data_IF_120616594620
#
_entry.id   IF_120616594620
#
_cell.length_a   1.000
_cell.length_b   1.000
_cell.length_c   1.000
_cell.angle_alpha   90.00
_cell.angle_beta   90.00
_cell.angle_gamma   90.00
#
_symmetry.space_group_name_H-M   'P 1'
#
loop_
_entity.id
_entity.type
_entity.pdbx_description
1 polymer ?
#
# COMPACT_ATOMS: atom_id res chain seq x y z
N UNK A 1 10.60 -2.12 -9.80
CA UNK A 1 9.81 -1.45 -9.12
C UNK A 1 10.61 -0.54 -7.66
N UNK A 2 10.14 0.66 -7.28
CA UNK A 2 10.71 1.30 -6.45
C UNK A 2 10.76 0.90 -5.31
N UNK A 3 8.90 -0.35 -4.90
CA UNK A 3 8.54 -0.81 -4.05
C UNK A 3 9.28 -1.79 -3.74
N UNK A 4 10.11 -3.02 -4.86
CA UNK A 4 11.12 -4.08 -4.14
C UNK A 4 12.26 -3.80 -4.18
N UNK A 5 12.58 -2.65 -4.44
CA UNK A 5 14.08 -2.40 -3.99
C UNK A 5 13.54 -1.55 -2.71
N UNK A 6 12.25 -1.04 -2.22
CA UNK A 6 12.38 -1.45 -0.78
C UNK A 6 12.09 -2.21 -0.01
N UNK A 7 11.49 -3.69 -0.41
CA UNK A 7 10.93 -4.59 -0.27
C UNK A 7 12.63 -5.53 -0.17
N UNK A 8 13.82 -5.61 -0.82
CA UNK A 8 14.69 -5.86 -1.00
C UNK A 8 15.85 -5.51 0.41
N UNK A 9 15.93 -4.11 0.03
CA UNK A 9 16.74 -3.16 1.49
C UNK A 9 16.78 -3.52 2.45
N UNK A 10 15.23 -3.58 3.03
CA UNK A 10 14.93 -3.17 4.48
C UNK A 10 14.00 -4.93 5.09
N UNK A 11 13.64 -5.21 4.22
CA UNK A 11 12.53 -6.07 5.64
C UNK A 11 12.02 -7.57 4.89
N UNK A 12 13.11 -8.03 5.33
CA UNK A 12 13.22 -9.95 5.27
C UNK A 12 11.03 -10.77 5.32
N UNK A 13 10.78 -9.60 6.39
CA UNK A 13 9.29 -10.65 6.98
C UNK A 13 8.12 -9.88 7.07
N UNK A 14 7.87 -9.70 5.71
CA UNK A 14 6.76 -9.36 5.67
C UNK A 14 5.77 -10.38 6.01
N UNK A 15 4.53 -10.20 6.21
CA UNK A 15 3.67 -10.60 6.67
C UNK A 15 2.68 -11.01 5.62
N UNK A 16 2.24 -12.51 5.48
CA UNK A 16 0.93 -12.72 4.48
C UNK A 16 -0.07 -11.85 3.97
N UNK A 17 -0.29 -11.07 3.31
CA UNK A 17 -1.65 -9.89 3.50
C UNK A 17 -3.11 -10.90 3.08
N UNK A 18 -3.53 -10.94 4.56
CA UNK A 18 -5.01 -11.42 4.09
C UNK A 18 -5.76 -10.30 4.39
N UNK A 19 -6.91 -10.41 4.38
CA UNK A 19 -8.40 -9.24 4.83
C UNK A 19 -8.21 -8.75 5.88
N UNK A 20 -8.02 -9.88 6.84
CA UNK A 20 -7.95 -9.17 8.01
C UNK A 20 -6.77 -8.59 8.69
N UNK A 21 -5.76 -8.73 7.65
CA UNK A 21 -4.69 -8.04 7.82
C UNK A 21 -4.44 -6.99 6.86
N UNK A 22 -5.21 -6.12 6.40
CA UNK A 22 -5.30 -5.25 5.58
C UNK A 22 -5.92 -3.85 6.08
N UNK A 23 -7.49 -4.93 6.91
CA UNK A 23 -8.32 -4.00 7.15
C UNK A 23 -7.95 -3.46 8.70
N UNK A 24 -7.10 -4.74 9.37
CA UNK A 24 -6.30 -4.41 10.47
C UNK A 24 -5.34 -3.76 10.62
N UNK A 25 -4.51 -3.19 9.21
CA UNK A 25 -3.17 -2.92 9.05
C UNK A 25 -2.24 -1.53 9.93
N UNK A 26 -3.15 -1.49 10.56
CA UNK A 26 -2.59 -0.25 11.89
C UNK A 26 -2.51 -0.79 13.48
N UNK A 27 -2.99 -2.29 13.49
CA UNK A 27 -2.80 -2.42 14.98
C UNK A 27 -1.44 -3.64 14.58
N UNK A 28 -0.65 -3.51 13.59
CA UNK A 28 0.41 -4.46 13.43
C UNK A 28 1.70 -3.51 14.01
N UNK A 29 2.35 -4.39 14.77
CA UNK A 29 3.60 -3.88 15.29
C UNK A 29 5.01 -4.61 15.51
N UNK A 30 5.88 -4.42 14.46
CA UNK A 30 6.91 -4.80 14.11
C UNK A 30 7.69 -4.82 15.49
N UNK A 31 8.56 -6.08 16.09
CA UNK A 31 9.39 -6.06 16.90
C UNK A 31 10.31 -6.89 15.91
N UNK A 32 11.81 -5.97 17.06
CA UNK A 32 13.19 -6.56 16.35
C UNK A 32 13.74 -7.78 17.03
N UNK A 33 14.35 -8.81 16.87
CA UNK A 33 14.94 -9.99 17.47
C UNK A 33 15.41 -9.64 18.66
N UNK A 34 15.69 -8.49 19.42
CA UNK A 34 15.80 -7.84 20.78
C UNK A 34 14.70 -7.83 21.47
N UNK A 35 13.47 -8.44 20.92
CA UNK A 35 12.17 -7.53 21.62
C UNK A 35 12.04 -5.93 21.54
N UNK A 36 12.58 -5.01 21.19
CA UNK A 36 12.32 -3.57 20.60
C UNK A 36 11.38 -3.32 19.81
N UNK A 37 10.19 -2.58 19.82
CA UNK A 37 9.43 -2.44 18.87
C UNK A 37 10.47 -1.12 17.78
N UNK A 38 9.74 -1.73 17.03
CA UNK A 38 9.95 -0.50 16.15
C UNK A 38 9.16 0.35 14.81
N UNK A 39 8.84 1.21 16.10
CA UNK A 39 7.24 1.89 15.59
C UNK A 39 7.70 2.31 13.33
N UNK A 40 8.84 2.59 13.39
CA UNK A 40 8.85 3.35 12.04
C UNK A 40 8.67 2.57 11.12
N UNK A 41 8.73 0.92 11.48
CA UNK A 41 8.73 -0.27 10.48
C UNK A 41 6.66 -0.49 10.54
N UNK A 42 6.39 0.17 11.53
CA UNK A 42 5.02 -0.76 11.69
C UNK A 42 4.19 0.32 10.79
N UNK A 43 4.63 2.01 11.10
CA UNK A 43 3.81 2.67 10.85
C UNK A 43 4.13 2.77 8.54
N UNK A 44 5.40 2.74 8.22
CA UNK A 44 5.93 2.43 7.11
C UNK A 44 4.54 1.76 6.17
N UNK A 45 4.82 0.27 6.95
CA UNK A 45 3.66 -0.82 6.70
C UNK A 45 2.08 -0.26 6.89
N UNK A 46 1.50 0.30 7.62
CA UNK A 46 0.32 0.68 7.84
C UNK A 46 0.04 1.97 6.81
N UNK A 47 1.04 3.01 6.33
CA UNK A 47 0.82 3.80 4.97
C UNK A 47 0.75 2.81 3.82
N UNK A 48 1.89 2.30 3.36
CA UNK A 48 1.84 1.42 2.71
C UNK A 48 0.43 0.39 1.70
N UNK A 49 -0.26 -0.20 3.42
CA UNK A 49 -1.43 -1.23 2.95
C UNK A 49 -2.40 -0.04 2.43
N UNK A 50 -2.61 0.76 3.58
CA UNK A 50 -3.32 2.00 3.93
C UNK A 50 -3.71 2.58 2.29
N UNK A 51 -2.63 3.04 1.98
CA UNK A 51 -2.19 3.67 0.13
C UNK A 51 -2.91 2.86 -0.72
N UNK A 52 -2.25 1.62 -0.76
CA UNK A 52 -2.84 0.57 -1.86
C UNK A 52 -4.16 0.14 -1.82
N UNK A 53 -4.73 0.16 -0.44
CA UNK A 53 -6.39 -0.53 -0.33
C UNK A 53 -7.16 0.75 -1.12
N UNK A 54 -6.78 1.79 -0.73
CA UNK A 54 -7.53 2.96 -0.94
C UNK A 54 -7.68 2.94 -1.97
N UNK A 55 -6.48 2.86 -3.18
CA UNK A 55 -5.75 2.77 -4.18
C UNK A 55 -6.88 2.03 -4.99
N UNK A 56 -6.99 0.48 -4.75
CA UNK A 56 -7.79 -0.54 -5.24
C UNK A 56 -9.34 -0.23 -5.31
N UNK A 57 -9.41 0.26 -4.19
CA UNK A 57 -10.94 0.69 -3.56
C UNK A 57 -11.79 1.71 -4.68
N UNK A 58 -10.77 2.98 -5.05
CA UNK A 58 -11.09 3.99 -5.81
C UNK A 58 -11.03 2.89 -7.20
N UNK A 59 -10.00 2.36 -7.68
CA UNK A 59 -10.03 1.76 -9.13
C UNK A 59 -11.02 1.14 -9.30
N UNK A 60 -11.72 0.03 -8.35
CA UNK A 60 -13.25 -0.67 -7.99
C UNK A 60 -13.92 0.12 -8.46
N UNK A 61 -14.45 0.95 -7.42
CA UNK A 61 -15.25 2.30 -7.93
C UNK A 61 -15.26 2.86 -8.88
N UNK A 62 -14.34 3.12 -9.69
CA UNK A 62 -14.55 3.99 -10.89
C UNK A 62 -14.58 3.04 -12.25
N UNK A 63 -14.17 1.85 -12.25
CA UNK A 63 -14.55 0.94 -13.18
C UNK A 63 -16.51 0.54 -12.93
N UNK A 64 -16.73 0.57 -11.39
CA UNK A 64 -17.81 -0.06 -11.71
C UNK A 64 -19.45 0.76 -11.08
N UNK A 65 -18.85 1.97 -10.71
CA UNK A 65 -20.08 2.98 -10.65
C UNK A 65 -19.74 4.22 -11.39
N UNK A 66 -18.98 4.65 -12.41
CA UNK A 66 -18.44 6.00 -12.59
C UNK A 66 -18.27 5.31 -14.06
N UNK A 67 -18.17 4.31 -14.60
CA UNK A 67 -18.06 3.64 -16.20
C UNK A 67 -18.49 2.43 -16.25
N UNK A 68 -19.67 2.15 -15.33
CA UNK A 68 -20.63 0.80 -15.71
C UNK A 68 -19.98 -0.61 -16.13
N UNK A 69 -18.78 -0.47 -15.85
CA UNK A 69 -17.28 -1.54 -16.20
C UNK A 69 -17.12 -1.53 -17.55
N UNK A 70 -17.27 -0.68 -18.40
CA UNK A 70 -16.82 0.04 -19.31
C UNK A 70 -15.45 -0.66 -20.28
N UNK A 71 -15.02 -1.42 -20.74
CA UNK A 71 -13.90 -2.06 -21.01
C UNK A 71 -12.76 -0.77 -21.41
N UNK A 72 -13.22 -0.08 -22.43
CA UNK A 72 -12.40 1.22 -22.99
C UNK A 72 -11.99 2.06 -22.30
N UNK A 73 -12.44 2.35 -21.35
CA UNK A 73 -12.52 3.58 -20.63
C UNK A 73 -11.79 3.15 -19.46
N UNK A 74 -10.68 1.90 -19.01
CA UNK A 74 -10.23 1.23 -18.04
C UNK A 74 -9.03 2.39 -17.97
N UNK A 75 -8.31 2.85 -16.92
CA UNK A 75 -7.13 3.58 -16.63
C UNK A 75 -6.51 2.72 -16.80
N UNK A 76 -4.98 3.19 -17.78
CA UNK A 76 -3.66 2.76 -18.03
C UNK A 76 -2.78 2.43 -16.77
N UNK A 77 -2.80 1.27 -17.19
CA UNK A 77 -1.43 0.84 -16.13
C UNK A 77 -0.19 1.50 -15.24
N UNK A 78 -0.13 2.77 -16.43
CA UNK A 78 1.03 3.33 -16.34
C UNK A 78 0.48 4.82 -15.38
N UNK A 79 -0.35 4.59 -15.23
CA UNK A 79 -1.35 5.83 -14.91
C UNK A 79 -1.85 5.86 -12.99
N UNK A 80 -2.22 4.30 -13.44
CA UNK A 80 -1.98 3.73 -12.07
C UNK A 80 -0.89 3.91 -11.12
N UNK A 81 0.10 3.34 -11.54
CA UNK A 81 1.33 3.02 -10.86
C UNK A 81 1.92 4.52 -10.43
N UNK A 82 1.86 5.79 -11.58
CA UNK A 82 2.57 6.91 -11.14
C UNK A 82 1.31 7.74 -10.14
N UNK A 83 0.19 7.28 -9.81
CA UNK A 83 -0.80 7.84 -9.34
C UNK A 83 -0.38 7.12 -7.62
N UNK A 84 -0.07 5.98 -7.63
CA UNK A 84 0.23 5.21 -6.35
C UNK A 84 1.48 5.61 -6.17
N UNK A 85 2.61 5.83 -6.95
CA UNK A 85 3.80 6.51 -6.40
C UNK A 85 3.68 7.93 -5.98
N UNK A 86 2.82 8.77 -6.47
CA UNK A 86 2.76 10.26 -5.78
C UNK A 86 2.21 10.17 -4.43
N UNK A 87 0.88 9.27 -4.58
CA UNK A 87 0.41 8.94 -3.00
C UNK A 87 1.77 8.26 -1.80
N UNK A 88 2.24 7.77 -2.52
CA UNK A 88 3.36 7.06 -0.99
C UNK A 88 4.40 8.02 -0.73
N UNK A 89 4.85 9.16 -1.70
CA UNK A 89 5.75 10.12 -1.90
C UNK A 89 5.56 11.35 -0.71
N UNK A 90 4.03 11.49 -1.22
CA UNK A 90 3.55 12.31 -0.78
C UNK A 90 2.85 12.09 1.04
N UNK A 91 2.86 11.08 1.55
CA UNK A 91 2.71 10.64 2.67
C UNK A 91 4.19 10.45 3.11
N UNK A 92 4.96 9.75 2.69
CA UNK A 92 6.49 9.62 3.04
C UNK A 92 7.17 11.18 3.36
N UNK A 93 6.54 11.90 3.04
CA UNK A 93 7.20 13.89 2.74
C UNK A 93 6.46 14.27 4.16
N UNK A 94 5.38 13.32 4.47
CA UNK A 94 4.57 14.49 5.93
C UNK A 94 5.28 13.83 7.21
N UNK A 95 6.24 12.78 6.97
CA UNK A 95 6.48 11.86 8.09
C UNK A 95 7.89 12.82 8.04
#
# INVERSE_FOLDING_TARGET
ALAEQLRLKKYQQWPRLSWGLILGCNLVRFVSQTGRQAPEKSRLFTTLVSISFNLIWNLRNTRRIERNDDPEQNASNKKIHNHWVAAVNAALKRD
#
